data_IF_067714140731
#
_entry.id   IF_067714140731
#
_cell.length_a   1.000
_cell.length_b   1.000
_cell.length_c   1.000
_cell.angle_alpha   90.00
_cell.angle_beta   90.00
_cell.angle_gamma   90.00
#
_symmetry.space_group_name_H-M   'P 1'
#
loop_
_entity.id
_entity.type
_entity.pdbx_description
1 polymer ?
#
# COMPACT_ATOMS: atom_id res chain seq x y z
N UNK A 1 -12.36 -9.10 -8.09
CA UNK A 1 -11.41 -9.62 -8.77
C UNK A 1 -11.33 -10.87 -9.33
N UNK A 2 -12.30 -11.68 -8.96
CA UNK A 2 -12.30 -13.26 -9.54
C UNK A 2 -12.80 -13.10 -10.78
N UNK A 3 -13.71 -12.60 -11.21
CA UNK A 3 -14.54 -12.21 -12.50
C UNK A 3 -13.86 -10.68 -13.64
N UNK A 4 -13.05 -10.27 -12.95
CA UNK A 4 -12.51 -9.03 -13.94
C UNK A 4 -11.49 -10.15 -14.85
N UNK A 5 -11.49 -9.19 -16.43
CA UNK A 5 -10.84 -9.26 -17.44
C UNK A 5 -9.26 -8.73 -16.93
N UNK A 6 -8.36 -9.05 -17.61
CA UNK A 6 -6.92 -8.48 -18.27
C UNK A 6 -7.21 -6.75 -17.84
N UNK A 7 -8.05 -6.69 -18.74
CA UNK A 7 -8.38 -5.24 -19.70
C UNK A 7 -8.93 -4.42 -18.10
N UNK A 8 -9.94 -5.03 -17.21
CA UNK A 8 -10.44 -4.78 -16.25
C UNK A 8 -9.46 -4.04 -15.32
N UNK A 9 -8.33 -5.08 -14.92
CA UNK A 9 -7.28 -4.96 -14.43
C UNK A 9 -6.71 -3.81 -14.64
N UNK A 10 -6.38 -3.37 -15.60
CA UNK A 10 -5.34 -2.56 -16.14
C UNK A 10 -6.41 -1.25 -16.52
N UNK A 11 -7.71 -0.82 -16.43
CA UNK A 11 -8.22 0.12 -16.63
C UNK A 11 -8.41 0.37 -14.66
N UNK A 12 -8.45 -0.28 -13.59
CA UNK A 12 -8.43 -0.40 -12.55
C UNK A 12 -7.10 0.29 -12.17
N UNK A 13 -6.40 -0.45 -12.83
CA UNK A 13 -4.46 0.15 -12.08
C UNK A 13 -4.54 1.34 -12.31
N UNK A 14 -5.12 1.69 -13.79
CA UNK A 14 -5.08 3.01 -14.39
C UNK A 14 -5.59 4.24 -13.44
N UNK A 15 -6.52 4.13 -13.36
CA UNK A 15 -8.32 4.72 -12.02
C UNK A 15 -6.78 5.09 -11.11
N UNK A 16 -6.84 4.16 -10.23
CA UNK A 16 -6.27 4.09 -8.74
C UNK A 16 -4.74 5.17 -8.71
N UNK A 17 -4.13 4.37 -9.83
CA UNK A 17 -2.76 5.49 -10.38
C UNK A 17 -2.91 6.84 -10.10
N UNK A 18 -3.98 7.43 -11.13
CA UNK A 18 -4.30 8.52 -11.49
C UNK A 18 -5.02 9.71 -10.68
N UNK A 19 -5.69 9.23 -9.64
CA UNK A 19 -6.24 9.48 -8.66
C UNK A 19 -5.10 10.12 -7.49
N UNK A 20 -4.32 8.80 -7.12
CA UNK A 20 -2.96 8.95 -6.36
C UNK A 20 -2.19 9.99 -6.90
N UNK A 21 -1.83 10.14 -8.10
CA UNK A 21 -0.99 10.85 -8.74
C UNK A 21 -1.16 12.58 -8.55
N UNK A 22 -2.94 12.62 -8.54
CA UNK A 22 -4.02 14.12 -8.62
C UNK A 22 -3.45 14.16 -7.15
N UNK A 23 -3.32 13.57 -6.48
CA UNK A 23 -3.29 13.66 -4.55
C UNK A 23 -2.19 13.80 -4.39
N UNK A 24 -1.10 13.92 -5.12
CA UNK A 24 0.26 13.90 -4.97
C UNK A 24 1.25 12.63 -4.70
N UNK A 25 0.66 12.13 -5.01
CA UNK A 25 1.56 10.22 -4.75
C UNK A 25 2.49 10.16 -6.12
N UNK A 26 4.22 10.16 -5.84
CA UNK A 26 4.76 9.70 -6.60
C UNK A 26 4.82 8.01 -6.64
N UNK A 27 5.07 7.46 -5.58
CA UNK A 27 4.81 5.99 -5.36
C UNK A 27 3.71 5.28 -4.83
N UNK A 28 3.54 4.52 -5.42
CA UNK A 28 2.01 3.16 -5.31
C UNK A 28 2.59 2.14 -4.99
N UNK A 29 1.83 1.25 -4.19
CA UNK A 29 2.26 -0.52 -3.86
C UNK A 29 0.49 -0.64 -4.26
N UNK A 30 0.86 -1.93 -5.17
CA UNK A 30 -0.55 -2.45 -5.48
C UNK A 30 -0.16 -4.30 -4.63
N UNK A 31 -1.22 -4.75 -3.87
CA UNK A 31 -1.32 -5.80 -3.28
C UNK A 31 -2.15 -6.53 -3.92
N UNK A 32 -1.76 -7.42 -4.41
CA UNK A 32 -2.18 -8.24 -5.77
C UNK A 32 -2.37 -9.88 -5.60
N UNK A 33 -3.89 -10.02 -5.20
CA UNK A 33 -4.14 -11.12 -4.53
C UNK A 33 -4.79 -11.86 -5.85
N UNK A 34 -5.40 -11.42 -7.07
CA UNK A 34 -5.53 -12.01 -8.03
C UNK A 34 -5.14 -13.07 -8.98
N UNK A 35 -4.20 -14.08 -8.59
CA UNK A 35 -3.39 -14.36 -8.94
C UNK A 35 -4.14 -15.87 -9.76
N UNK A 36 -5.31 -15.81 -9.99
CA UNK A 36 -5.86 -17.52 -10.86
C UNK A 36 -5.17 -17.53 -12.56
N UNK A 37 -4.77 -16.58 -12.97
CA UNK A 37 -4.29 -16.15 -14.53
C UNK A 37 -2.63 -15.57 -14.13
N UNK A 38 -1.39 -15.61 -14.68
CA UNK A 38 -0.79 -14.78 -14.82
C UNK A 38 -0.82 -13.40 -15.68
N UNK A 39 -1.71 -13.36 -16.67
CA UNK A 39 -2.10 -12.43 -17.38
C UNK A 39 -2.47 -11.31 -16.38
N UNK A 40 -3.32 -11.68 -15.85
CA UNK A 40 -4.01 -10.26 -14.82
C UNK A 40 -3.01 -9.67 -14.06
N UNK A 41 -1.66 -10.08 -13.86
CA UNK A 41 -0.28 -9.82 -13.08
C UNK A 41 0.17 -8.54 -13.67
N UNK A 42 0.15 -8.81 -15.33
CA UNK A 42 0.43 -8.56 -16.51
C UNK A 42 -0.04 -7.11 -16.90
N UNK A 43 -1.25 -7.16 -16.56
CA UNK A 43 -2.05 -5.91 -16.99
C UNK A 43 -2.50 -5.20 -16.10
N UNK A 44 -2.19 -5.47 -15.09
CA UNK A 44 -2.05 -4.37 -14.18
C UNK A 44 -1.05 -3.66 -13.51
N UNK A 45 -0.04 -4.58 -13.84
CA UNK A 45 1.52 -3.90 -14.04
C UNK A 45 1.82 -2.68 -15.01
N UNK A 46 0.67 -2.90 -16.37
CA UNK A 46 1.12 -2.01 -17.54
C UNK A 46 0.22 -1.31 -16.89
N UNK A 47 -0.97 -1.15 -16.68
CA UNK A 47 -1.92 0.00 -16.42
C UNK A 47 -1.06 0.72 -14.81
N UNK A 48 -0.04 0.30 -14.08
CA UNK A 48 0.43 1.45 -13.43
C UNK A 48 1.38 1.86 -13.71
N UNK A 49 1.92 1.44 -14.85
CA UNK A 49 3.10 1.82 -15.40
C UNK A 49 3.16 2.66 -16.63
N UNK A 50 1.78 2.47 -17.31
CA UNK A 50 1.22 3.79 -18.23
C UNK A 50 1.35 4.90 -17.74
N UNK A 51 0.69 5.32 -16.51
CA UNK A 51 1.36 6.34 -15.66
C UNK A 51 2.04 7.30 -15.48
N UNK A 52 3.09 6.46 -15.45
CA UNK A 52 4.72 6.88 -15.23
C UNK A 52 5.00 7.01 -13.41
N UNK A 53 4.36 6.69 -12.70
CA UNK A 53 4.22 6.86 -11.42
C UNK A 53 5.13 5.62 -10.74
N UNK A 54 6.24 5.90 -10.11
CA UNK A 54 6.91 4.81 -9.61
C UNK A 54 5.89 3.36 -8.83
N UNK A 55 6.16 2.38 -9.09
CA UNK A 55 5.39 1.43 -8.84
C UNK A 55 6.21 0.17 -7.48
N UNK A 56 5.29 -0.43 -6.81
CA UNK A 56 5.89 -2.01 -6.08
C UNK A 56 5.02 -2.33 -5.80
N UNK A 57 4.53 -3.63 -6.79
CA UNK A 57 3.93 -4.87 -7.11
C UNK A 57 4.11 -5.68 -6.35
N UNK A 58 2.88 -5.97 -5.57
CA UNK A 58 3.37 -7.14 -4.43
C UNK A 58 2.77 -8.53 -4.39
N UNK A 59 3.25 -9.33 -5.68
CA UNK A 59 2.43 -10.74 -6.06
C UNK A 59 1.83 -11.51 -4.56
N UNK A 60 0.87 -11.37 -4.05
CA UNK A 60 0.61 -11.94 -3.08
C UNK A 60 0.38 -13.71 -3.27
N UNK A 61 0.33 -14.61 -2.08
CA UNK A 61 -0.45 -16.06 -2.44
C UNK A 61 -0.92 -16.12 -0.88
N UNK A 62 -1.48 -17.60 -1.30
CA UNK A 62 -2.44 -18.21 -0.41
C UNK A 62 -2.59 -19.70 -0.58
N UNK A 63 -1.89 -20.20 0.45
CA UNK A 63 -2.10 -22.11 0.03
C UNK A 63 -2.93 -22.56 0.86
N UNK A 64 -3.34 -21.90 1.81
CA UNK A 64 -4.86 -22.38 2.78
C UNK A 64 -5.57 -21.41 2.74
N UNK A 65 -7.16 -21.71 3.85
CA UNK A 65 -8.09 -20.87 4.18
C UNK A 65 -9.46 -21.15 3.69
N UNK A 66 -9.61 -22.26 2.92
CA UNK A 66 -10.72 -22.83 1.89
C UNK A 66 -11.55 -22.91 3.19
N UNK A 67 -11.63 -23.30 4.27
CA UNK A 67 -12.53 -23.70 5.40
C UNK A 67 -12.91 -22.30 6.07
N UNK A 68 -12.64 -21.21 5.44
CA UNK A 68 -13.21 -19.77 6.51
C UNK A 68 -13.19 -19.10 4.91
N UNK A 69 -13.51 -19.67 3.73
CA UNK A 69 -14.36 -18.90 2.53
C UNK A 69 -13.44 -18.38 1.51
N UNK A 70 -12.09 -18.98 1.94
CA UNK A 70 -10.91 -18.25 0.47
C UNK A 70 -11.27 -19.54 -0.90
N UNK A 71 -11.42 -18.48 -1.67
CA UNK A 71 -11.94 -19.16 -3.38
C UNK A 71 -11.02 -20.47 -3.54
N UNK A 72 -11.11 -21.59 -3.73
CA UNK A 72 -9.77 -22.79 -4.44
C UNK A 72 -9.53 -22.04 -5.40
N UNK A 73 -9.62 -21.23 -6.28
CA UNK A 73 -8.83 -20.83 -7.38
C UNK A 73 -7.86 -19.50 -6.84
N UNK A 74 -7.81 -18.72 -5.88
CA UNK A 74 -6.70 -18.36 -5.29
C UNK A 74 -5.78 -18.49 -4.31
N UNK A 75 -5.66 -20.14 -4.38
CA UNK A 75 -5.45 -21.06 -3.42
C UNK A 75 -4.31 -21.46 -4.44
N UNK A 76 -2.76 -21.25 -4.37
CA UNK A 76 -1.51 -22.00 -4.88
C UNK A 76 -0.10 -22.11 -4.12
N UNK A 77 0.71 -23.23 -4.02
CA UNK A 77 1.67 -23.37 -3.29
C UNK A 77 2.71 -22.17 -3.70
N UNK A 78 3.07 -21.75 -2.67
CA UNK A 78 4.39 -20.56 -2.41
C UNK A 78 5.22 -20.92 -3.35
N UNK A 79 5.86 -21.65 -3.93
CA UNK A 79 6.90 -22.12 -4.82
C UNK A 79 6.79 -22.07 -6.13
N UNK A 80 5.26 -21.88 -6.54
CA UNK A 80 4.68 -21.67 -7.87
C UNK A 80 4.51 -20.05 -7.90
N UNK A 81 4.18 -19.24 -6.37
CA UNK A 81 4.00 -18.00 -6.47
C UNK A 81 5.52 -17.40 -6.71
N UNK A 82 6.36 -17.67 -6.31
CA UNK A 82 7.78 -17.17 -6.19
C UNK A 82 8.49 -17.20 -7.38
N UNK A 83 7.78 -18.70 -8.54
CA UNK A 83 8.50 -18.67 -9.55
C UNK A 83 7.82 -17.63 -10.93
N UNK A 84 6.48 -17.21 -10.77
CA UNK A 84 5.72 -16.18 -11.12
C UNK A 84 6.75 -14.63 -10.87
N UNK A 85 7.07 -13.95 -9.39
CA UNK A 85 7.55 -13.12 -9.22
C UNK A 85 9.20 -13.18 -10.05
N UNK A 86 9.48 -14.52 -9.67
CA UNK A 86 11.16 -14.02 -11.14
C UNK A 86 10.55 -14.00 -12.17
N UNK A 87 9.32 -14.23 -12.99
CA UNK A 87 8.69 -14.45 -14.38
C UNK A 87 8.41 -13.33 -14.49
N UNK A 88 7.99 -12.25 -13.46
CA UNK A 88 7.83 -10.87 -13.96
C UNK A 88 8.84 -10.21 -13.36
N UNK A 89 9.86 -10.16 -12.41
CA UNK A 89 10.88 -9.78 -12.27
C UNK A 89 11.93 -9.63 -13.65
N UNK A 90 12.16 -10.68 -14.14
CA UNK A 90 12.68 -10.54 -15.64
C UNK A 90 11.90 -9.93 -16.51
N UNK A 91 10.41 -10.24 -16.71
CA UNK A 91 9.76 -9.53 -17.62
C UNK A 91 9.91 -7.91 -17.62
N UNK A 92 10.00 -6.87 -16.66
CA UNK A 92 9.91 -6.03 -16.53
C UNK A 92 11.44 -5.68 -15.89
N UNK A 93 12.55 -5.86 -16.19
CA UNK A 93 13.91 -6.01 -15.55
C UNK A 93 14.51 -5.09 -16.52
N UNK A 94 14.19 -3.91 -17.34
CA UNK A 94 14.12 -2.78 -18.04
C UNK A 94 13.49 -1.57 -16.88
N UNK A 95 12.63 -1.56 -16.51
CA UNK A 95 12.06 -0.43 -15.66
C UNK A 95 12.19 -0.55 -14.10
N UNK A 96 13.33 0.56 -14.19
CA UNK A 96 14.28 0.92 -12.96
C UNK A 96 13.24 1.73 -11.84
N UNK A 97 11.83 1.85 -12.17
CA UNK A 97 10.38 2.61 -11.15
C UNK A 97 9.61 1.48 -10.92
N UNK A 98 9.90 0.25 -11.59
CA UNK A 98 9.02 -0.85 -11.09
C UNK A 98 9.87 -1.86 -9.56
N UNK A 99 9.22 -2.26 -8.83
CA UNK A 99 9.52 -3.13 -7.97
C UNK A 99 8.70 -4.35 -7.78
N UNK A 100 9.53 -5.62 -7.97
CA UNK A 100 8.10 -6.66 -7.89
C UNK A 100 8.65 -6.71 -6.34
N UNK A 101 7.66 -7.40 -5.73
CA UNK A 101 7.41 -8.02 -4.15
C UNK A 101 6.81 -9.20 -4.21
N UNK A 102 6.57 -9.81 -2.97
CA UNK A 102 5.88 -11.25 -2.67
C UNK A 102 5.22 -10.68 -1.43
N UNK A 103 4.35 -11.56 -1.03
CA UNK A 103 4.03 -11.51 0.65
C UNK A 103 2.59 -13.03 0.47
N UNK A 104 2.34 -13.41 1.83
CA UNK A 104 1.23 -13.86 1.62
C UNK A 104 -0.25 -12.75 1.87
N UNK A 105 -1.12 -13.27 1.50
CA UNK A 105 -2.51 -12.39 1.61
C UNK A 105 -3.12 -11.73 2.85
N UNK A 106 -3.09 -12.88 3.46
CA UNK A 106 -3.36 -12.59 5.10
C UNK A 106 -2.72 -13.71 5.77
N UNK A 107 -2.80 -13.30 7.31
CA UNK A 107 -1.86 -14.14 8.60
C UNK A 107 -2.55 -15.39 8.52
N UNK A 108 -3.55 -15.51 8.51
CA UNK A 108 -3.84 -17.31 8.31
C UNK A 108 -4.34 -17.66 6.82
N UNK A 109 -3.98 -17.42 6.00
CA UNK A 109 -3.61 -17.95 4.56
C UNK A 109 -2.82 -18.60 3.83
N UNK A 110 -2.01 -18.81 5.03
CA UNK A 110 -0.81 -19.28 4.08
C UNK A 110 -0.15 -20.29 5.60
N UNK A 111 0.42 -21.54 5.11
CA UNK A 111 0.65 -22.02 6.01
C UNK A 111 2.36 -22.26 6.48
N UNK A 112 2.32 -22.62 7.36
CA UNK A 112 4.34 -22.05 8.26
C UNK A 112 5.61 -22.38 7.41
N UNK A 113 5.19 -24.01 6.75
CA UNK A 113 5.52 -24.20 5.36
C UNK A 113 5.76 -22.86 4.17
N UNK A 114 4.72 -22.60 3.81
CA UNK A 114 4.69 -21.63 2.90
C UNK A 114 5.16 -20.19 3.40
N UNK A 115 5.12 -20.01 4.51
CA UNK A 115 5.84 -18.87 5.15
C UNK A 115 7.27 -19.20 5.13
N UNK A 116 7.69 -20.66 5.16
CA UNK A 116 9.19 -20.74 5.28
C UNK A 116 9.72 -20.55 4.11
N UNK A 117 9.01 -21.47 3.45
CA UNK A 117 9.57 -20.81 1.46
C UNK A 117 9.70 -19.86 0.93
N UNK A 118 8.37 -19.53 1.28
CA UNK A 118 8.55 -17.94 0.62
C UNK A 118 10.15 -16.52 0.96
N UNK A 119 9.85 -17.24 2.51
CA UNK A 119 10.99 -16.30 3.68
C UNK A 119 12.11 -16.66 2.81
N UNK A 120 12.93 -18.03 2.61
CA UNK A 120 13.93 -18.55 2.32
C UNK A 120 14.06 -17.69 0.63
N UNK A 121 13.33 -17.84 -0.17
CA UNK A 121 13.09 -17.13 -1.71
C UNK A 121 13.63 -15.84 -1.07
N UNK A 122 12.70 -14.99 -0.66
CA UNK A 122 12.99 -13.74 -0.46
C UNK A 122 14.36 -12.89 0.28
N UNK A 123 14.88 -13.65 1.18
CA UNK A 123 16.09 -13.76 1.31
C UNK A 123 17.33 -13.82 0.56
N UNK A 124 17.27 -14.83 0.21
CA UNK A 124 18.28 -15.69 -1.40
C UNK A 124 17.76 -14.52 -2.47
N UNK A 125 17.18 -14.18 -2.94
CA UNK A 125 17.20 -13.31 -4.11
C UNK A 125 16.82 -12.11 -3.72
N UNK A 126 17.32 -11.57 -2.73
CA UNK A 126 17.18 -9.89 -1.91
C UNK A 126 15.74 -9.41 -2.44
N UNK A 127 14.55 -9.96 -2.02
CA UNK A 127 12.80 -10.07 -2.68
C UNK A 127 12.37 -9.16 -1.25
N UNK A 128 11.98 -7.66 -1.11
CA UNK A 128 10.90 -7.64 0.18
C UNK A 128 9.75 -8.23 0.12
N UNK A 129 8.71 -7.72 1.05
CA UNK A 129 7.62 -8.25 1.51
C UNK A 129 6.71 -8.06 2.48
N UNK A 130 5.34 -7.95 1.73
CA UNK A 130 4.36 -7.16 2.70
C UNK A 130 2.90 -8.46 3.29
N UNK A 131 2.68 -7.98 4.02
CA UNK A 131 1.19 -8.94 3.88
C UNK A 131 -0.07 -8.07 5.30
N UNK A 132 -0.47 -8.50 5.23
CA UNK A 132 -1.46 -7.43 5.95
C UNK A 132 -1.82 -8.42 7.15
N UNK A 133 -1.16 -7.57 8.66
CA UNK A 133 -1.26 -8.45 9.79
C UNK A 133 -1.91 -7.53 11.24
N UNK A 134 -2.88 -8.33 11.81
CA UNK A 134 -3.30 -7.76 12.77
C UNK A 134 -4.56 -6.72 12.97
N UNK A 135 -5.19 -6.67 11.74
CA UNK A 135 -6.47 -5.67 11.21
C UNK A 135 -7.37 -6.32 12.34
N UNK A 136 -7.59 -7.10 12.45
CA UNK A 136 -8.58 -7.43 13.18
C UNK A 136 -8.86 -8.53 14.84
N UNK A 137 -9.35 -8.60 15.21
CA UNK A 137 -9.62 -9.12 16.97
C UNK A 137 -9.34 -11.26 15.86
N UNK A 138 -10.51 -11.25 14.38
CA UNK A 138 -10.28 -12.23 13.62
C UNK A 138 -9.16 -13.25 13.57
N UNK A 139 -8.48 -12.10 12.88
CA UNK A 139 -7.61 -12.35 12.43
C UNK A 139 -6.24 -13.04 13.56
N UNK A 140 -6.32 -12.86 14.91
CA UNK A 140 -5.48 -13.46 16.17
C UNK A 140 -6.14 -14.53 16.57
N UNK A 141 -7.83 -14.79 16.13
CA UNK A 141 -8.40 -15.76 16.83
C UNK A 141 -7.97 -17.15 16.13
N UNK A 142 -8.26 -16.89 14.07
CA UNK A 142 -7.49 -17.79 13.71
C UNK A 142 -6.13 -18.11 13.72
N UNK A 143 -5.25 -17.44 13.72
CA UNK A 143 -3.79 -17.62 13.95
C UNK A 143 -3.74 -18.54 15.23
N UNK A 144 -4.14 -18.24 16.12
CA UNK A 144 -4.66 -19.06 17.20
C UNK A 144 -4.86 -20.63 17.79
N UNK A 145 -5.72 -20.30 16.69
CA UNK A 145 -6.15 -22.11 15.74
C UNK A 145 -5.24 -22.86 15.08
N UNK A 146 -4.87 -21.90 13.86
CA UNK A 146 -4.33 -22.32 12.61
C UNK A 146 -2.39 -22.67 13.70
N UNK A 147 -2.03 -21.65 14.08
CA UNK A 147 -0.04 -21.96 14.90
C UNK A 147 -0.37 -22.24 15.71
N UNK A 148 -1.38 -22.56 16.86
CA UNK A 148 -1.36 -22.58 18.36
C UNK A 148 -0.95 -21.51 18.96
N UNK A 149 -0.64 -20.34 18.09
CA UNK A 149 0.09 -18.99 18.92
C UNK A 149 -0.11 -17.78 18.75
N UNK A 150 0.07 -16.46 19.10
CA UNK A 150 -0.11 -15.11 18.19
C UNK A 150 1.14 -14.88 16.92
N UNK A 151 0.70 -14.69 16.24
CA UNK A 151 1.10 -14.45 14.95
C UNK A 151 2.51 -13.92 14.81
N UNK A 152 2.98 -12.78 15.78
CA UNK A 152 3.26 -12.41 15.64
C UNK A 152 4.83 -13.12 16.11
N UNK A 153 4.61 -14.18 17.33
CA UNK A 153 5.28 -14.95 18.15
C UNK A 153 5.97 -15.81 17.05
N UNK A 154 5.25 -16.48 15.76
CA UNK A 154 5.35 -17.76 15.11
C UNK A 154 6.00 -16.62 14.02
N UNK A 155 6.17 -15.78 13.35
CA UNK A 155 6.78 -15.21 12.57
C UNK A 155 8.47 -14.53 13.16
N UNK A 156 8.48 -14.34 14.42
CA UNK A 156 9.96 -14.14 14.89
C UNK A 156 10.16 -15.55 14.96
N UNK A 157 9.74 -16.85 15.58
CA UNK A 157 10.42 -17.81 15.88
C UNK A 157 10.54 -18.56 14.01
N UNK A 158 10.33 -18.02 12.89
CA UNK A 158 10.79 -18.28 12.00
C UNK A 158 11.59 -17.87 11.06
N UNK A 159 11.90 -16.60 11.69
CA UNK A 159 13.03 -15.20 11.26
C UNK A 159 12.27 -14.30 9.88
N UNK A 160 10.74 -14.71 9.87
CA UNK A 160 10.11 -13.47 9.03
C UNK A 160 10.08 -11.87 9.45
N UNK A 161 10.84 -11.48 10.91
CA UNK A 161 10.66 -10.66 11.03
C UNK A 161 12.02 -9.53 10.74
N UNK A 162 12.38 -8.53 9.78
CA UNK A 162 13.12 -7.61 9.04
C UNK A 162 12.63 -6.57 8.43
N UNK A 163 13.52 -5.86 8.32
CA UNK A 163 13.93 -4.60 7.61
C UNK A 163 13.17 -4.66 6.07
N UNK A 164 13.10 -6.04 5.46
CA UNK A 164 12.44 -6.21 4.69
C UNK A 164 10.76 -6.26 4.53
N UNK A 165 10.01 -6.76 5.43
CA UNK A 165 9.23 -6.68 5.83
C UNK A 165 8.17 -5.23 6.15
N UNK A 166 7.07 -5.23 5.65
CA UNK A 166 6.22 -4.31 5.55
C UNK A 166 4.72 -4.59 6.14
N UNK A 167 4.50 -4.35 6.93
CA UNK A 167 3.55 -4.90 7.84
C UNK A 167 2.41 -3.63 7.62
N UNK A 168 0.79 -4.21 7.03
CA UNK A 168 -0.47 -3.13 7.16
C UNK A 168 -1.30 -3.40 7.69
N UNK A 169 -1.92 -2.27 8.10
CA UNK A 169 -2.49 -1.95 9.18
C UNK A 169 -2.24 -2.29 10.80
N UNK A 170 -1.81 -3.32 11.42
CA UNK A 170 -1.32 -3.42 12.27
C UNK A 170 -2.24 -2.94 13.86
N UNK A 171 -3.33 -3.13 13.52
CA UNK A 171 -4.50 -2.18 14.62
C UNK A 171 -4.55 -3.03 15.67
N UNK A 172 -4.09 -4.65 16.03
CA UNK A 172 -4.25 -4.92 17.03
C UNK A 172 -2.93 -5.65 17.54
N UNK A 173 -1.66 -4.25 17.61
CA UNK A 173 -0.05 -4.44 17.90
C UNK A 173 -0.31 -4.42 19.59
N UNK A 174 0.15 -5.46 20.44
CA UNK A 174 0.58 -5.13 21.46
C UNK A 174 2.03 -4.61 21.95
N UNK A 175 2.44 -3.59 22.62
CA UNK A 175 3.55 -2.84 23.04
C UNK A 175 4.53 -4.16 22.96
N UNK A 176 4.62 -5.53 23.01
CA UNK A 176 5.56 -6.57 22.95
C UNK A 176 5.65 -6.28 21.23
N UNK A 177 4.74 -6.88 20.29
CA UNK A 177 5.13 -6.36 18.99
C UNK A 177 5.24 -5.25 18.45
N UNK A 178 5.29 -4.39 19.05
CA UNK A 178 5.93 -2.88 19.09
C UNK A 178 7.68 -3.30 19.25
N UNK A 179 7.81 -3.21 20.46
CA UNK A 179 9.34 -3.57 20.64
C UNK A 179 9.97 -4.55 19.80
N UNK A 180 8.97 -5.35 19.48
CA UNK A 180 9.84 -6.55 18.14
C UNK A 180 10.16 -5.85 17.01
N UNK A 181 8.98 -5.12 16.49
CA UNK A 181 9.05 -4.72 14.81
C UNK A 181 9.99 -3.47 15.02
N UNK A 182 10.11 -2.60 16.17
CA UNK A 182 11.75 -1.97 16.23
C UNK A 182 12.81 -2.76 16.30
N UNK A 183 12.91 -4.01 17.17
CA UNK A 183 13.96 -4.56 17.03
C UNK A 183 14.63 -5.07 15.68
N UNK A 184 13.70 -5.44 14.86
CA UNK A 184 13.73 -5.82 14.00
C UNK A 184 13.65 -5.10 12.61
N UNK A 185 13.44 -3.71 12.98
CA UNK A 185 13.36 -2.60 11.78
C UNK A 185 12.55 -2.75 10.92
N UNK A 186 11.59 -3.64 10.98
CA UNK A 186 9.68 -3.88 10.65
C UNK A 186 9.26 -2.66 10.08
N UNK A 187 8.80 -2.49 8.94
CA UNK A 187 7.83 -1.28 8.74
C UNK A 187 6.70 -1.32 8.91
N UNK A 188 5.71 -0.49 9.32
CA UNK A 188 4.01 -0.56 9.05
C UNK A 188 3.63 0.75 8.00
N UNK A 189 2.81 -0.13 7.89
CA UNK A 189 2.05 1.06 6.47
C UNK A 189 0.38 1.28 7.26
N UNK A 190 0.47 2.38 7.93
CA UNK A 190 -0.64 2.79 8.58
C UNK A 190 -1.95 3.29 7.47
N UNK A 191 -3.05 2.30 7.46
CA UNK A 191 -4.12 2.32 6.47
C UNK A 191 -4.94 3.20 7.21
N UNK A 192 -5.41 4.77 7.53
CA UNK A 192 -6.53 4.84 8.52
C UNK A 192 -7.69 5.11 8.11
N UNK A 193 -8.35 5.38 6.89
CA UNK A 193 -9.50 5.35 5.87
C UNK A 193 -10.05 4.03 5.98
N UNK A 194 -9.25 2.98 5.60
CA UNK A 194 -9.65 1.64 5.40
C UNK A 194 -10.14 1.05 7.39
N UNK A 195 -8.97 1.45 7.31
CA UNK A 195 -9.49 0.88 9.35
C UNK A 195 -10.78 1.42 9.84
N UNK A 196 -10.98 2.78 9.46
CA UNK A 196 -12.45 3.46 9.92
C UNK A 196 -13.57 2.63 9.34
N UNK A 197 -13.52 2.78 7.89
CA UNK A 197 -14.46 2.00 7.08
C UNK A 197 -15.29 0.56 7.06
N UNK A 198 -14.23 -0.19 7.34
CA UNK A 198 -14.05 -1.71 7.93
C UNK A 198 -14.34 -1.92 9.07
N UNK A 199 -14.31 -0.89 9.82
CA UNK A 199 -14.71 -0.72 11.59
C UNK A 199 -13.40 -1.95 12.13
N UNK A 200 -12.21 -1.79 11.56
CA UNK A 200 -11.16 -2.47 11.97
C UNK A 200 -10.26 -2.10 13.45
N UNK A 201 -10.61 -1.13 13.58
CA UNK A 201 -9.81 0.04 14.56
C UNK A 201 -8.59 0.70 14.41
N UNK A 202 -7.73 0.98 15.23
CA UNK A 202 -7.18 2.42 15.49
C UNK A 202 -5.90 2.27 15.89
N UNK A 203 -4.68 1.71 14.91
CA UNK A 203 -3.40 1.41 15.48
C UNK A 203 -2.38 1.98 16.57
N UNK A 204 -1.72 1.59 17.11
CA UNK A 204 -1.03 2.45 18.44
C UNK A 204 0.06 3.46 17.14
N UNK A 205 -0.04 3.80 16.45
CA UNK A 205 0.96 4.97 15.46
C UNK A 205 1.84 5.18 16.69
N UNK A 206 1.09 6.09 18.00
CA UNK A 206 2.25 7.46 18.22
C UNK A 206 3.32 6.56 19.51
N UNK A 207 3.22 5.24 20.20
CA UNK A 207 3.68 4.09 20.62
C UNK A 207 4.36 3.53 19.47
N UNK A 208 4.03 3.05 18.32
CA UNK A 208 5.01 2.88 17.44
C UNK A 208 6.59 4.02 17.03
N UNK A 209 5.91 5.20 16.92
CA UNK A 209 7.01 6.00 16.70
C UNK A 209 7.97 6.25 17.37
N UNK A 210 7.45 6.47 18.90
CA UNK A 210 8.40 6.60 20.06
C UNK A 210 8.78 5.27 20.50
N UNK A 211 8.66 4.15 20.17
CA UNK A 211 9.43 3.04 20.26
C UNK A 211 10.36 3.05 18.97
N UNK A 212 10.27 3.66 17.44
CA UNK A 212 11.11 4.11 16.50
C UNK A 212 11.07 2.77 15.59
N UNK A 213 9.77 1.98 15.39
CA UNK A 213 9.15 1.71 14.08
C UNK A 213 8.70 3.02 13.11
N UNK A 214 9.65 2.55 12.22
CA UNK A 214 9.13 3.05 10.56
C UNK A 214 7.49 2.95 10.37
N UNK A 215 6.65 3.92 10.50
CA UNK A 215 5.34 4.14 10.05
C UNK A 215 5.53 4.96 8.56
N UNK A 216 4.64 4.71 7.93
CA UNK A 216 4.41 5.14 6.15
C UNK A 216 2.82 4.93 6.32
N UNK A 217 2.53 6.26 5.24
CA UNK A 217 0.71 5.91 5.31
C UNK A 217 0.26 5.73 3.77
N UNK A 218 -0.62 4.31 4.23
CA UNK A 218 -1.19 3.89 2.80
C UNK A 218 -3.04 4.46 2.28
N UNK A 219 -3.66 4.22 1.44
CA UNK A 219 -4.78 4.32 1.23
C UNK A 219 -5.53 3.16 1.40
N UNK A 220 -5.35 2.03 0.69
CA UNK A 220 -5.48 0.63 0.60
C UNK A 220 -6.13 0.99 -0.72
N UNK A 221 -6.94 -0.65 -0.74
CA UNK A 221 -7.54 -0.47 -1.85
C UNK A 221 -9.10 0.21 -1.84
N UNK A 222 -9.48 0.75 -3.28
CA UNK A 222 -10.60 1.82 -2.93
C UNK A 222 -11.77 0.73 -2.76
N UNK A 223 -11.40 -0.72 -2.75
CA UNK A 223 -12.96 -1.22 -2.47
C UNK A 223 -13.20 -1.21 -0.77
N UNK A 224 -12.10 -0.49 -0.47
CA UNK A 224 -11.92 -0.62 1.57
C UNK A 224 -11.79 0.73 1.87
N UNK A 225 -11.64 1.90 0.75
CA UNK A 225 -11.60 3.09 1.40
C UNK A 225 -12.27 3.89 0.27
N UNK A 226 -12.77 3.81 -0.77
CA UNK A 226 -13.39 4.27 -2.04
C UNK A 226 -12.52 5.21 -2.73
N UNK A 227 -11.27 5.43 -2.14
CA UNK A 227 -10.33 6.52 -2.62
C UNK A 227 -8.48 6.32 -2.51
N UNK A 228 -8.15 7.07 -3.28
CA UNK A 228 -6.40 6.77 -3.11
C UNK A 228 -6.19 8.41 -2.73
N UNK A 229 -6.76 8.76 -2.30
CA UNK A 229 -6.30 10.30 -1.94
C UNK A 229 -5.40 10.66 -0.57
N UNK A 230 -3.91 10.88 -0.75
CA UNK A 230 -3.01 10.84 0.17
C UNK A 230 -3.08 11.60 1.04
N UNK A 231 -3.83 13.20 1.17
CA UNK A 231 -3.92 13.99 1.25
C UNK A 231 -5.12 14.02 2.58
N UNK A 232 -5.88 13.21 2.02
CA UNK A 232 -6.67 12.74 3.08
C UNK A 232 -6.79 11.89 3.77
N UNK A 233 -6.16 10.68 3.75
CA UNK A 233 -5.17 9.81 4.43
C UNK A 233 -4.10 10.11 5.66
N UNK A 234 -3.54 11.66 5.23
CA UNK A 234 -2.90 12.37 5.64
C UNK A 234 -3.18 13.04 6.78
N UNK A 235 -4.63 13.67 6.53
CA UNK A 235 -5.44 14.75 7.56
C UNK A 235 -6.27 13.32 8.53
N UNK A 236 -6.74 12.36 8.71
CA UNK A 236 -7.07 11.13 8.79
C UNK A 236 -6.12 10.73 9.79
N UNK A 237 -4.98 10.60 9.60
CA UNK A 237 -4.30 9.97 10.83
C UNK A 237 -4.17 10.60 11.47
N UNK A 238 -3.64 11.92 11.23
CA UNK A 238 -3.56 12.99 12.50
C UNK A 238 -4.36 12.99 13.34
N UNK A 239 -5.98 13.10 13.21
CA UNK A 239 -7.13 12.88 13.75
C UNK A 239 -7.48 12.21 14.35
N UNK A 240 -7.59 11.08 13.84
CA UNK A 240 -7.88 10.25 14.86
C UNK A 240 -6.97 9.58 15.92
N UNK A 241 -5.95 9.70 15.42
CA UNK A 241 -4.65 9.55 16.92
C UNK A 241 -5.15 10.65 18.05
N UNK A 242 -4.86 11.79 17.66
CA UNK A 242 -5.85 12.90 18.33
C UNK A 242 -7.04 12.65 19.23
N UNK A 243 -7.70 11.81 18.70
CA UNK A 243 -9.06 11.93 18.95
C UNK A 243 -8.99 10.57 20.31
N UNK A 244 -8.37 9.66 20.13
CA UNK A 244 -8.55 8.12 20.79
C UNK A 244 -7.45 8.49 21.82
N UNK A 245 -6.69 9.14 21.49
CA UNK A 245 -5.85 9.99 23.07
C UNK A 245 -6.02 11.03 23.62
N UNK A 246 -7.02 12.07 23.29
CA UNK A 246 -7.73 13.22 23.61
C UNK A 246 -5.89 14.05 23.74
N UNK A 247 -5.49 13.97 23.13
CA UNK A 247 -4.13 14.65 23.26
C UNK A 247 -4.09 15.46 21.64
N UNK A 248 -4.15 16.99 21.93
CA UNK A 248 -3.69 17.81 20.82
C UNK A 248 -2.26 17.73 19.91
N UNK A 249 -1.29 17.05 21.07
CA UNK A 249 -0.08 16.86 20.39
C UNK A 249 0.27 15.91 20.42
N UNK A 250 -0.14 14.67 20.63
CA UNK A 250 -0.07 13.02 20.40
C UNK A 250 0.79 12.91 18.78
N UNK A 251 0.23 13.53 18.18
CA UNK A 251 1.07 13.25 16.89
C UNK A 251 1.10 14.84 15.69
N UNK A 252 2.69 15.39 15.40
CA UNK A 252 2.44 16.58 14.98
C UNK A 252 2.44 16.77 13.37
N UNK A 253 2.14 17.51 12.62
CA UNK A 253 1.88 17.57 11.06
C UNK A 253 3.46 17.13 10.45
N UNK A 254 4.57 17.35 11.14
CA UNK A 254 6.16 16.97 10.91
C UNK A 254 5.73 15.43 11.25
N UNK A 255 5.44 14.50 12.19
CA UNK A 255 5.49 13.10 12.38
C UNK A 255 4.46 12.83 10.95
N UNK A 256 2.81 13.30 10.48
CA UNK A 256 2.84 12.86 9.36
C UNK A 256 3.09 13.21 8.13
N UNK A 257 4.05 14.14 7.80
CA UNK A 257 4.64 14.34 6.37
C UNK A 257 5.82 13.66 6.26
N UNK A 258 6.48 13.05 7.86
CA UNK A 258 7.46 12.30 7.66
C UNK A 258 6.94 10.90 6.68
N UNK A 259 5.56 10.45 7.65
CA UNK A 259 5.05 8.79 7.69
C UNK A 259 4.82 8.90 5.80
N UNK A 260 4.39 10.42 5.27
CA UNK A 260 3.68 10.30 3.90
C UNK A 260 4.96 10.02 2.99
N UNK A 261 6.42 10.11 3.41
CA UNK A 261 7.28 10.99 2.50
C UNK A 261 9.05 10.02 3.08
N UNK A 262 9.54 10.30 3.81
CA UNK A 262 10.45 9.49 4.42
C UNK A 262 10.09 8.23 4.78
N UNK A 263 9.25 8.30 5.80
CA UNK A 263 8.81 6.73 6.23
C UNK A 263 8.01 6.23 5.07
N UNK A 264 7.62 6.59 4.22
CA UNK A 264 6.97 5.37 2.84
C UNK A 264 8.62 5.03 2.10
N UNK A 265 9.33 6.22 1.81
CA UNK A 265 10.70 5.87 0.91
C UNK A 265 11.56 4.84 2.41
N UNK A 266 11.43 4.80 3.36
CA UNK A 266 12.12 3.29 4.12
C UNK A 266 11.67 2.69 4.07
N UNK A 267 9.87 2.45 4.44
CA UNK A 267 9.11 1.03 4.12
C UNK A 267 9.05 0.29 2.78
N UNK A 268 9.70 0.77 1.58
CA UNK A 268 9.81 0.48 0.41
C UNK A 268 11.64 0.09 0.00
N UNK A 269 12.31 0.32 1.18
CA UNK A 269 13.59 0.10 0.92
C UNK A 269 14.53 1.27 0.34
N UNK A 270 14.41 2.60 0.07
CA UNK A 270 14.43 3.48 -0.93
C UNK A 270 14.91 4.77 -0.24
N UNK A 271 15.61 4.84 0.97
CA UNK A 271 15.51 6.01 1.96
C UNK A 271 16.88 6.87 1.55
N UNK A 272 17.59 6.34 0.76
CA UNK A 272 19.12 6.49 -0.12
C UNK A 272 18.34 7.56 -0.96
N UNK A 273 17.52 7.28 -1.86
CA UNK A 273 17.17 7.65 -3.22
C UNK A 273 15.98 8.59 -3.01
N UNK A 274 14.97 8.93 -2.08
CA UNK A 274 13.41 9.21 -1.82
C UNK A 274 13.49 9.62 -0.90
N UNK A 275 12.02 10.38 -0.53
CA UNK A 275 11.58 10.99 0.68
C UNK A 275 11.85 11.96 1.31
N UNK A 276 13.07 12.61 0.62
CA UNK A 276 13.75 13.87 1.16
C UNK A 276 14.35 14.53 -0.20
N UNK A 277 14.21 15.69 -0.11
CA UNK A 277 14.87 16.88 -0.87
C UNK A 277 15.93 17.25 -0.62
N UNK A 278 17.51 16.69 -1.05
CA UNK A 278 18.11 16.51 -0.88
C UNK A 278 19.54 16.45 -2.37
N UNK A 279 20.58 17.39 -2.86
CA UNK A 279 21.40 16.94 -4.01
C UNK A 279 21.15 15.63 -4.08
N UNK A 280 21.55 15.19 -4.88
CA UNK A 280 21.81 13.35 -5.83
C UNK A 280 20.46 12.38 -5.46
N UNK A 281 19.36 12.72 -4.77
CA UNK A 281 17.92 12.34 -4.79
C UNK A 281 17.74 11.77 -6.07
N UNK A 282 16.55 11.22 -6.42
CA UNK A 282 15.97 11.24 -7.36
C UNK A 282 14.83 12.01 -6.76
N UNK A 283 14.12 12.91 -8.01
CA UNK A 283 13.58 14.31 -8.31
C UNK A 283 11.86 13.26 -8.18
N UNK A 284 11.46 12.93 -7.05
CA UNK A 284 9.89 12.23 -6.95
C UNK A 284 9.78 13.34 -5.93
N UNK A 285 9.12 14.39 -6.39
CA UNK A 285 8.32 15.89 -5.60
C UNK A 285 7.15 15.94 -5.78
N UNK A 286 6.47 17.51 -5.45
CA UNK A 286 5.17 18.03 -5.67
C UNK A 286 5.46 19.17 -5.30
N UNK A 287 4.92 19.92 -6.01
CA UNK A 287 4.25 21.82 -5.94
C UNK A 287 3.09 21.78 -5.85
N UNK A 288 3.05 22.32 -4.53
CA UNK A 288 1.56 22.98 -3.52
C UNK A 288 1.49 24.22 -3.77
N UNK A 289 0.31 24.41 -4.59
CA UNK A 289 0.15 25.78 -4.38
C UNK A 289 -0.90 26.20 -3.20
N UNK A 290 -0.88 27.34 -2.02
CA UNK A 290 -1.68 27.35 -0.97
C UNK A 290 -2.58 28.50 -1.38
N UNK A 291 -2.56 28.89 -2.32
CA UNK A 291 -4.10 30.04 -2.56
C UNK A 291 -5.17 29.29 -3.25
N UNK A 292 -5.68 28.61 -2.15
CA UNK A 292 -7.09 28.48 -2.63
C UNK A 292 -8.04 28.34 -1.15
N UNK A 293 -9.41 28.66 -1.86
CA UNK A 293 -10.01 28.80 -0.17
C UNK A 293 -9.88 27.76 1.22
N UNK A 294 -9.82 26.51 0.68
CA UNK A 294 -9.29 25.80 2.11
C UNK A 294 -8.01 26.17 2.77
N UNK A 295 -7.00 26.20 1.78
CA UNK A 295 -5.70 26.72 2.46
C UNK A 295 -5.19 28.15 2.89
N UNK A 296 -6.02 28.80 2.54
CA UNK A 296 -5.76 30.21 2.83
C UNK A 296 -6.71 30.67 4.12
N UNK A 297 -5.94 31.80 4.86
CA UNK A 297 -4.68 32.12 4.70
C UNK A 297 -3.95 31.36 5.22
N UNK A 298 -2.16 31.18 4.65
CA UNK A 298 -1.75 29.79 5.31
C UNK A 298 -0.60 30.40 6.73
N UNK A 299 -1.02 30.26 7.22
CA UNK A 299 0.00 30.88 8.40
C UNK A 299 1.17 29.42 9.01
N UNK A 300 0.94 28.43 8.76
CA UNK A 300 2.07 27.27 8.54
C UNK A 300 1.67 26.39 8.04
N UNK A 301 2.89 25.80 6.60
CA UNK A 301 2.97 25.09 5.57
C UNK A 301 2.86 24.01 5.85
N UNK A 302 3.26 22.90 6.87
CA UNK A 302 3.22 21.67 7.31
C UNK A 302 1.97 21.42 8.03
N UNK A 303 1.15 22.18 8.55
CA UNK A 303 -0.49 22.20 8.84
C UNK A 303 -1.26 22.47 8.01
N UNK A 304 -0.89 23.19 6.98
CA UNK A 304 -1.86 23.63 5.98
C UNK A 304 -1.61 22.60 5.22
N UNK A 305 -0.72 21.64 4.60
CA UNK A 305 -0.45 20.26 4.04
C UNK A 305 -1.41 19.41 4.49
N UNK A 306 -1.35 19.02 6.05
CA UNK A 306 -1.91 17.91 6.70
C UNK A 306 -3.78 18.09 7.06
N UNK A 307 -3.80 19.40 7.39
CA UNK A 307 -5.06 19.82 7.68
C UNK A 307 -6.21 20.72 6.71
N UNK A 308 -5.55 21.16 6.10
CA UNK A 308 -6.09 22.19 5.20
C UNK A 308 -5.95 22.39 3.69
N UNK A 309 -5.89 21.53 3.49
CA UNK A 309 -5.28 20.48 2.12
C UNK A 309 -6.64 19.76 1.33
N UNK A 310 -6.32 19.97 -0.53
CA UNK A 310 -6.80 18.92 -0.63
C UNK A 310 -6.16 18.56 -2.32
N UNK A 311 -6.78 17.86 -3.32
CA UNK A 311 -6.19 17.68 -4.57
C UNK A 311 -5.85 18.84 -5.23
N UNK A 312 -6.72 19.84 -5.31
CA UNK A 312 -6.37 21.32 -5.98
C UNK A 312 -5.36 22.22 -5.35
N UNK A 313 -4.75 21.69 -3.98
CA UNK A 313 -3.56 22.48 -4.15
C UNK A 313 -2.37 21.54 -4.60
N UNK A 314 -2.91 20.50 -5.25
CA UNK A 314 -1.36 19.95 -6.15
C UNK A 314 -1.36 20.94 -7.27
N UNK A 315 -0.21 21.57 -7.70
CA UNK A 315 -0.17 22.11 -8.72
C UNK A 315 0.38 21.22 -9.71
N UNK A 316 1.86 20.47 -9.10
CA UNK A 316 2.27 19.49 -10.35
C UNK A 316 3.00 18.97 -9.22
N UNK A 317 2.95 17.00 -9.88
CA UNK A 317 3.40 15.89 -9.57
C UNK A 317 4.31 15.62 -9.95
N UNK A 318 5.83 15.09 -9.39
CA UNK A 318 6.81 15.05 -10.74
C UNK A 318 7.51 13.91 -10.13
N UNK A 319 7.77 13.05 -10.88
CA UNK A 319 8.25 11.12 -10.81
C UNK A 319 9.67 11.21 -11.93
N UNK A 320 10.25 10.98 -10.87
CA UNK A 320 12.04 10.51 -11.70
C UNK A 320 12.17 11.46 -12.53
N UNK A 321 12.24 12.88 -12.56
CA UNK A 321 12.46 13.83 -12.87
C UNK A 321 11.46 14.61 -13.76
N UNK A 322 10.13 13.76 -14.09
CA UNK A 322 9.41 14.10 -15.29
C UNK A 322 8.08 14.42 -14.74
N UNK A 323 7.62 15.55 -15.14
CA UNK A 323 6.21 15.90 -14.71
C UNK A 323 4.90 15.16 -15.31
N UNK A 324 4.72 14.48 -14.11
CA UNK A 324 3.22 13.74 -14.82
C UNK A 324 1.57 14.07 -14.40
N UNK A 325 2.12 15.35 -13.74
CA UNK A 325 0.75 16.11 -13.86
C UNK A 325 1.23 17.16 -13.52
N UNK A 326 0.42 18.07 -13.80
CA UNK A 326 0.52 19.59 -14.06
C UNK A 326 -0.76 20.50 -14.44
N UNK A 327 -0.92 21.49 -13.53
CA UNK A 327 -1.86 22.45 -13.69
C UNK A 327 -3.21 21.28 -14.40
N UNK A 328 -3.56 20.75 -13.15
CA UNK A 328 -5.19 20.09 -13.80
C UNK A 328 -5.04 18.83 -14.97
N UNK A 329 -3.84 18.52 -15.22
CA UNK A 329 -3.87 17.70 -16.81
C UNK A 329 -2.73 16.72 -16.26
N UNK A 330 -2.73 15.05 -16.97
CA UNK A 330 -2.22 14.62 -16.78
C UNK A 330 -1.17 14.56 -17.99
N UNK A 331 0.37 14.11 -18.03
CA UNK A 331 1.07 14.25 -18.83
C UNK A 331 1.39 13.35 -20.00
N UNK A 332 0.97 12.03 -19.72
CA UNK A 332 1.22 10.54 -20.07
C UNK A 332 -0.01 10.25 -21.05
N UNK A 333 -0.80 11.03 -21.59
CA UNK A 333 -1.80 10.68 -22.81
C UNK A 333 -2.73 9.72 -22.47
N UNK A 334 -2.86 9.56 -20.99
CA UNK A 334 -4.19 8.97 -20.90
C UNK A 334 -5.22 10.37 -20.72
N UNK A 335 -6.57 10.24 -21.02
CA UNK A 335 -7.45 11.30 -20.59
C UNK A 335 -8.19 10.76 -19.78
N UNK A 336 -8.32 11.70 -18.79
CA UNK A 336 -9.60 10.99 -17.00
C UNK A 336 -11.05 11.02 -17.79
N UNK A 337 -11.78 11.95 -18.72
CA UNK A 337 -12.60 11.51 -19.08
C UNK A 337 -13.17 10.38 -20.01
N UNK A 338 -12.19 9.97 -20.91
CA UNK A 338 -12.13 8.89 -21.70
C UNK A 338 -11.26 7.37 -20.87
N UNK A 339 -10.94 7.27 -19.83
CA UNK A 339 -10.67 6.66 -18.96
C UNK A 339 -12.47 6.34 -17.82
N UNK A 340 -12.65 7.04 -17.53
CA UNK A 340 -13.95 7.14 -16.02
C UNK A 340 -15.05 6.53 -17.62
N UNK A 341 -15.22 6.84 -18.50
CA UNK A 341 -16.21 6.75 -19.35
C UNK A 341 -16.34 4.83 -19.89
N UNK A 342 -14.95 4.90 -20.27
CA UNK A 342 -14.92 3.13 -20.19
C UNK A 342 -14.63 2.53 -19.27
N UNK A 343 -14.12 2.79 -18.00
CA UNK A 343 -14.53 1.81 -16.62
C UNK A 343 -15.73 2.10 -16.25
N UNK A 344 -16.64 3.14 -16.36
CA UNK A 344 -18.33 2.76 -16.17
C UNK A 344 -18.84 2.05 -17.05
N UNK A 345 -18.33 1.81 -18.52
CA UNK A 345 -19.16 1.02 -19.36
C UNK A 345 -18.54 -0.86 -19.62
N UNK A 346 -17.33 -1.10 -19.13
CA UNK A 346 -17.19 -2.22 -18.28
C UNK A 346 -17.54 -2.56 -17.42
N UNK A 347 -17.53 -1.96 -16.37
CA UNK A 347 -18.42 -2.43 -15.10
C UNK A 347 -19.94 -2.75 -14.97
N UNK A 348 -20.48 -1.95 -16.22
CA UNK A 348 -21.81 -2.58 -17.02
C UNK A 348 -21.64 -3.76 -17.39
N UNK A 349 -20.49 -4.34 -18.17
CA UNK A 349 -20.31 -5.56 -18.67
C UNK A 349 -19.97 -6.53 -17.04
N UNK A 350 -19.67 -6.25 -16.38
CA UNK A 350 -19.10 -7.00 -15.33
C UNK A 350 -20.47 -6.99 -14.73
N UNK A 351 -21.04 -6.16 -14.23
CA UNK A 351 -22.48 -6.57 -13.25
C UNK A 351 -23.60 -7.31 -14.15
N UNK A 352 -23.32 -7.39 -15.20
CA UNK A 352 -24.24 -8.44 -16.08
C UNK A 352 -23.81 -9.57 -15.94
N UNK A 353 -22.46 -10.27 -16.24
CA UNK A 353 -21.79 -11.28 -16.09
C UNK A 353 -21.77 -11.90 -14.05
N UNK A 354 -21.98 -11.08 -13.75
CA UNK A 354 -22.56 -11.11 -12.38
C UNK A 354 -24.35 -11.97 -11.95
N UNK A 355 -24.63 -11.53 -12.78
CA UNK A 355 -26.56 -11.28 -12.39
C UNK A 355 -27.20 -12.71 -13.08
N UNK A 356 -25.84 -13.09 -14.37
CA UNK A 356 -26.16 -14.51 -15.27
C UNK A 356 -25.81 -15.71 -13.84
N UNK A 357 -24.97 -15.25 -13.29
CA UNK A 357 -24.29 -16.66 -12.04
C UNK A 357 -25.41 -16.75 -10.76
#
# INVERSE_FOLDING_TARGET
GQYMTPHQHELAAQLACMEAIKSGCTTMSEFFYTNQDPELAHSCIDGMVSTGIRSVFIRTFQDTGEEYGMPKCFLEPAGKAMKEVDALKKAYKENDMLSIWTGPDVTWSTTKEGYQEMLEYCLSENVRYSMHIKETEVDNEMCGRYYGKDIVDMLEEIGFLTDKFLAVHCVNLTPHDIERFAKYGVSISHNPAPNLYLGSGIPPIPESLATGVNVSIGTDGAASNNSTDMLESMKLAALIQKGIHRDAAVISADDIIHMATAGGAKAIGMADKLGTLAAGKIADLIIFDPNHLKSAPMHDAKATVVYASSEENIDTTIVNGKVVYQGGKFTFGIDERSLIDEINSELGVLKKQLADK
#
